data_IF_863653475821
#
_entry.id   IF_863653475821
#
_cell.length_a   1.000
_cell.length_b   1.000
_cell.length_c   1.000
_cell.angle_alpha   90.00
_cell.angle_beta   90.00
_cell.angle_gamma   90.00
#
_symmetry.space_group_name_H-M   'P 1'
#
loop_
_entity.id
_entity.type
_entity.pdbx_description
1 polymer ?
#
# COMPACT_ATOMS: atom_id res chain seq x y z
N UNK A 1 22.24 17.51 2.09
CA UNK A 1 23.58 19.02 1.55
C UNK A 1 23.66 18.82 0.24
N UNK A 2 23.95 17.59 -0.56
CA UNK A 2 23.98 17.76 -2.04
C UNK A 2 22.91 18.30 -2.49
N UNK A 3 21.70 18.11 -2.88
CA UNK A 3 20.47 18.05 -2.70
C UNK A 3 20.54 19.94 -2.69
N UNK A 4 20.37 20.13 -1.91
CA UNK A 4 20.26 21.92 -1.31
C UNK A 4 21.63 22.77 -2.57
N UNK A 5 22.53 21.74 -2.72
CA UNK A 5 23.62 23.23 -4.01
C UNK A 5 23.49 22.70 -4.97
N UNK A 6 22.55 21.52 -5.28
CA UNK A 6 21.90 21.46 -6.82
C UNK A 6 20.78 22.04 -7.01
N UNK A 7 19.73 22.27 -5.72
CA UNK A 7 18.63 23.27 -6.05
C UNK A 7 19.31 24.71 -5.98
N UNK A 8 20.38 25.04 -5.22
CA UNK A 8 20.90 26.32 -5.25
C UNK A 8 21.37 26.76 -6.53
N UNK A 9 21.93 25.74 -7.48
CA UNK A 9 23.01 25.82 -8.49
C UNK A 9 21.49 25.87 -10.03
N UNK A 10 20.57 25.42 -9.72
CA UNK A 10 19.54 25.11 -10.52
C UNK A 10 18.61 26.30 -10.45
N UNK A 11 18.48 27.29 -9.25
CA UNK A 11 18.11 28.31 -9.25
C UNK A 11 18.80 29.51 -9.29
N UNK A 12 20.26 29.69 -9.24
CA UNK A 12 21.02 30.61 -10.06
C UNK A 12 21.50 30.61 -11.28
N UNK A 13 21.47 29.37 -11.85
CA UNK A 13 21.39 29.25 -13.65
C UNK A 13 19.52 29.92 -13.84
N UNK A 14 19.09 29.73 -13.24
CA UNK A 14 17.17 29.74 -14.15
C UNK A 14 17.48 31.42 -13.65
N UNK A 15 17.73 32.10 -13.05
CA UNK A 15 17.29 33.42 -12.57
C UNK A 15 18.70 34.37 -13.55
N UNK A 16 19.54 33.85 -13.56
CA UNK A 16 20.77 34.10 -14.24
C UNK A 16 20.70 34.10 -16.00
N UNK A 17 19.01 33.42 -16.33
CA UNK A 17 18.63 33.17 -17.67
C UNK A 17 19.69 32.51 -18.33
N UNK A 18 20.96 31.63 -17.87
CA UNK A 18 21.50 30.99 -18.85
C UNK A 18 21.11 29.50 -19.08
N UNK A 19 19.97 29.21 -19.70
CA UNK A 19 19.41 28.02 -19.83
C UNK A 19 19.99 27.03 -20.40
N UNK A 20 21.19 27.56 -21.42
CA UNK A 20 22.04 26.29 -22.07
C UNK A 20 22.52 25.78 -20.93
N UNK A 21 22.96 26.24 -20.01
CA UNK A 21 23.80 25.76 -19.22
C UNK A 21 22.76 24.50 -18.17
N UNK A 22 21.99 24.89 -17.84
CA UNK A 22 20.41 24.69 -17.13
C UNK A 22 20.37 22.93 -17.74
N UNK A 23 20.21 23.20 -18.84
CA UNK A 23 19.81 21.98 -19.49
C UNK A 23 20.95 21.33 -20.25
N UNK A 24 22.36 21.64 -20.08
CA UNK A 24 23.10 20.70 -20.11
C UNK A 24 23.54 20.15 -18.12
N UNK A 25 23.36 20.91 -17.50
CA UNK A 25 23.64 20.04 -16.00
C UNK A 25 22.54 18.99 -16.27
N UNK A 26 20.93 19.83 -16.71
CA UNK A 26 20.03 18.52 -15.67
C UNK A 26 20.19 17.48 -16.72
N UNK A 27 21.01 17.49 -17.59
CA UNK A 27 20.91 16.07 -18.83
C UNK A 27 22.18 15.30 -18.35
N UNK A 28 23.14 15.56 -17.30
CA UNK A 28 24.34 14.90 -16.30
C UNK A 28 23.51 14.05 -15.31
N UNK A 29 22.17 14.53 -14.54
CA UNK A 29 21.89 14.10 -13.76
C UNK A 29 20.75 13.13 -13.93
N UNK A 30 20.60 11.94 -12.95
CA UNK A 30 19.74 11.13 -13.01
C UNK A 30 18.00 11.52 -13.08
N UNK A 31 17.25 11.15 -13.65
CA UNK A 31 15.94 11.65 -14.01
C UNK A 31 15.38 11.46 -12.36
N UNK A 32 15.06 10.38 -11.52
CA UNK A 32 14.65 10.61 -10.31
C UNK A 32 15.05 11.72 -9.79
N UNK A 33 16.42 12.16 -9.68
CA UNK A 33 17.14 13.45 -9.32
C UNK A 33 16.38 14.75 -9.65
N UNK A 34 16.33 14.64 -11.09
CA UNK A 34 15.77 15.80 -11.65
C UNK A 34 14.36 16.07 -10.83
N UNK A 35 13.92 14.74 -10.74
CA UNK A 35 11.79 15.07 -10.44
C UNK A 35 11.89 15.26 -8.73
N UNK A 36 12.98 15.01 -8.04
CA UNK A 36 12.84 15.58 -6.45
C UNK A 36 13.62 16.73 -6.71
N UNK A 37 14.05 17.58 -7.01
CA UNK A 37 14.72 19.09 -7.83
C UNK A 37 13.74 19.83 -8.35
N UNK A 38 12.71 19.15 -8.91
CA UNK A 38 11.90 20.30 -9.35
C UNK A 38 10.58 20.29 -8.47
N UNK A 39 10.51 19.35 -7.65
CA UNK A 39 9.06 19.12 -6.15
C UNK A 39 9.60 20.25 -5.42
N UNK A 40 10.80 20.84 -5.29
CA UNK A 40 11.38 21.46 -4.42
C UNK A 40 11.48 22.71 -4.90
N UNK A 41 10.56 23.35 -6.35
CA UNK A 41 11.19 24.21 -6.86
C UNK A 41 9.38 25.05 -6.43
N UNK A 42 9.27 26.16 -6.46
CA UNK A 42 8.05 26.74 -6.39
C UNK A 42 7.63 26.80 -8.26
N UNK A 43 6.11 26.51 -8.36
CA UNK A 43 5.23 26.22 -9.35
C UNK A 43 5.34 26.87 -11.07
N UNK A 44 5.82 28.10 -10.40
CA UNK A 44 6.10 29.18 -11.82
C UNK A 44 7.25 28.47 -12.40
N UNK A 45 8.62 28.16 -11.36
CA UNK A 45 9.82 28.15 -11.44
C UNK A 45 9.96 26.69 -12.28
N UNK A 46 9.47 25.04 -11.48
CA UNK A 46 9.42 24.28 -11.84
C UNK A 46 8.24 23.85 -13.68
N UNK A 47 7.98 24.18 -13.60
CA UNK A 47 7.18 24.85 -15.12
C UNK A 47 8.42 25.44 -16.08
N UNK A 48 9.16 26.71 -15.83
CA UNK A 48 10.01 27.01 -16.82
C UNK A 48 11.39 25.70 -16.97
N UNK A 49 11.42 25.00 -15.90
CA UNK A 49 12.90 24.52 -15.79
C UNK A 49 12.03 23.04 -16.74
N UNK A 50 11.25 22.62 -16.16
CA UNK A 50 10.17 21.44 -17.11
C UNK A 50 10.59 21.41 -18.30
N UNK A 51 10.05 22.79 -18.99
CA UNK A 51 10.14 23.39 -20.63
C UNK A 51 11.38 23.33 -20.96
N UNK A 52 12.72 23.44 -20.18
CA UNK A 52 14.02 23.53 -20.51
C UNK A 52 14.62 21.47 -20.51
N UNK A 53 13.68 21.13 -20.33
CA UNK A 53 14.44 19.66 -20.57
C UNK A 53 14.54 18.83 -22.39
N UNK A 54 15.00 18.54 -22.55
CA UNK A 54 14.85 17.33 -23.64
C UNK A 54 14.09 17.00 -23.73
N UNK A 55 12.94 16.31 -24.69
CA UNK A 55 12.09 15.58 -25.22
C UNK A 55 11.90 14.34 -24.04
N UNK A 56 12.85 13.53 -24.58
CA UNK A 56 13.41 12.60 -24.43
C UNK A 56 13.10 12.37 -22.95
N UNK A 57 14.05 13.12 -22.20
CA UNK A 57 14.46 13.04 -20.94
C UNK A 57 13.03 13.58 -20.21
N UNK A 58 12.31 14.52 -20.87
CA UNK A 58 11.25 14.89 -20.04
C UNK A 58 9.93 14.03 -19.48
N UNK A 59 9.33 12.90 -20.30
CA UNK A 59 8.40 11.84 -20.26
C UNK A 59 9.41 10.98 -19.08
N UNK A 60 10.63 10.65 -18.72
CA UNK A 60 11.22 9.81 -18.08
C UNK A 60 11.40 10.67 -16.76
N UNK A 61 11.16 11.68 -16.79
CA UNK A 61 11.58 12.81 -15.00
C UNK A 61 9.95 13.35 -15.02
N UNK A 62 9.24 13.15 -16.25
CA UNK A 62 7.66 13.17 -15.58
C UNK A 62 6.92 12.08 -14.91
N UNK A 63 7.61 10.75 -15.20
CA UNK A 63 7.38 9.20 -14.49
C UNK A 63 7.13 9.18 -13.07
N UNK A 64 8.57 9.88 -12.42
CA UNK A 64 8.89 10.36 -11.25
C UNK A 64 8.17 11.63 -10.21
N UNK A 65 7.42 12.45 -10.89
CA UNK A 65 7.24 13.34 -10.25
C UNK A 65 5.92 12.26 -9.59
N UNK A 66 5.54 13.76 -8.25
CA UNK A 66 4.05 13.10 -7.71
C UNK A 66 2.80 13.42 -8.99
N UNK A 67 2.23 12.82 -8.48
CA UNK A 67 0.86 13.68 -9.33
C UNK A 67 0.26 14.58 -9.24
N UNK A 68 0.55 15.39 -8.17
CA UNK A 68 -0.42 16.81 -7.94
C UNK A 68 1.05 17.52 -8.77
N UNK A 69 2.33 17.70 -9.07
CA UNK A 69 2.85 18.11 -9.79
C UNK A 69 2.59 17.44 -11.18
N UNK A 70 2.40 16.16 -11.66
CA UNK A 70 1.95 16.02 -13.10
C UNK A 70 0.97 16.95 -13.41
N UNK A 71 -0.37 16.65 -12.73
CA UNK A 71 -1.22 17.61 -13.14
C UNK A 71 -0.55 18.88 -13.52
N UNK A 72 0.10 19.36 -12.38
CA UNK A 72 0.26 20.88 -13.00
C UNK A 72 0.91 21.11 -14.01
N UNK A 73 2.02 20.55 -14.52
CA UNK A 73 2.37 20.42 -15.73
C UNK A 73 1.50 20.31 -16.83
N UNK A 74 1.13 18.80 -16.96
CA UNK A 74 -0.25 18.83 -18.21
C UNK A 74 -0.89 20.17 -18.75
N UNK A 75 -0.96 19.97 -17.48
CA UNK A 75 -2.58 21.47 -17.07
C UNK A 75 -1.93 22.67 -17.85
N UNK A 76 -0.72 23.24 -17.52
CA UNK A 76 0.29 24.28 -18.21
C UNK A 76 0.81 23.82 -19.14
N UNK A 77 1.05 22.69 -19.77
CA UNK A 77 1.57 22.42 -20.90
C UNK A 77 0.49 23.26 -22.33
N UNK A 78 1.13 23.37 -23.22
CA UNK A 78 0.98 22.89 -24.75
C UNK A 78 -0.05 21.87 -25.09
N UNK A 79 -1.35 21.30 -25.92
CA UNK A 79 -1.60 20.10 -25.82
C UNK A 79 -0.59 19.43 -26.99
N UNK A 80 0.18 20.22 -27.72
CA UNK A 80 1.29 19.33 -28.28
C UNK A 80 2.17 18.77 -27.70
N UNK A 81 2.72 19.57 -26.81
CA UNK A 81 3.89 19.45 -25.41
C UNK A 81 3.42 17.96 -24.38
N UNK A 82 1.98 18.55 -23.85
CA UNK A 82 1.17 17.52 -23.05
C UNK A 82 1.31 15.96 -23.83
N UNK A 83 0.33 16.11 -25.15
CA UNK A 83 0.38 14.50 -26.40
C UNK A 83 1.80 14.44 -26.47
N UNK A 84 2.85 14.88 -26.57
CA UNK A 84 4.20 14.31 -26.47
C UNK A 84 4.84 13.74 -25.45
N UNK A 85 4.28 14.36 -24.00
CA UNK A 85 4.58 13.64 -22.49
C UNK A 85 3.87 12.26 -23.20
N UNK A 86 2.33 12.12 -23.26
CA UNK A 86 1.60 10.81 -23.07
C UNK A 86 1.54 10.10 -23.93
N UNK A 87 2.44 9.98 -25.46
CA UNK A 87 3.31 9.26 -26.23
C UNK A 87 4.43 8.74 -26.03
N UNK A 88 4.97 9.13 -24.99
CA UNK A 88 6.30 8.61 -24.56
C UNK A 88 6.64 8.20 -23.13
N UNK A 89 5.60 8.23 -22.40
CA UNK A 89 5.27 7.57 -21.06
C UNK A 89 4.74 6.23 -21.05
N UNK A 90 5.13 5.03 -20.74
CA UNK A 90 4.85 3.62 -20.40
C UNK A 90 3.49 4.03 -20.31
N UNK A 91 2.91 2.66 -20.52
CA UNK A 91 0.91 3.03 -20.72
C UNK A 91 0.43 3.17 -19.13
N UNK A 92 0.87 2.04 -18.38
CA UNK A 92 0.96 2.10 -16.78
C UNK A 92 1.29 3.58 -16.24
N UNK A 93 1.92 4.25 -16.45
CA UNK A 93 2.61 5.80 -16.12
C UNK A 93 1.35 6.50 -17.10
N UNK A 94 1.12 6.28 -17.99
CA UNK A 94 -0.05 7.14 -19.11
C UNK A 94 -1.83 6.85 -18.33
N UNK A 95 -2.18 5.49 -17.70
CA UNK A 95 -3.12 5.37 -17.43
C UNK A 95 -3.42 6.02 -16.30
N UNK A 96 -2.37 5.82 -14.76
CA UNK A 96 -2.34 6.50 -13.76
C UNK A 96 -2.75 7.97 -13.59
N UNK A 97 -1.76 8.78 -14.25
CA UNK A 97 -1.89 10.01 -14.56
C UNK A 97 -3.09 10.37 -15.17
N UNK A 98 -4.10 9.86 -15.93
CA UNK A 98 -5.51 10.05 -17.08
C UNK A 98 -6.61 9.91 -16.08
N UNK A 99 -6.43 8.42 -14.42
CA UNK A 99 -7.20 7.76 -13.75
C UNK A 99 -7.34 9.52 -12.65
N UNK A 100 -6.49 9.96 -12.26
CA UNK A 100 -6.60 11.17 -11.68
C UNK A 100 -6.56 12.64 -12.30
N UNK A 101 -7.02 12.38 -13.81
CA UNK A 101 -7.74 13.60 -14.42
C UNK A 101 -8.41 14.08 -14.29
N UNK A 102 -9.28 15.95 -14.71
CA UNK A 102 -10.59 15.60 -14.76
C UNK A 102 -11.14 14.83 -16.30
N UNK A 103 -12.07 14.35 -16.60
CA UNK A 103 -12.95 14.03 -17.75
C UNK A 103 -12.74 14.71 -18.76
N UNK A 104 -12.08 16.25 -18.75
CA UNK A 104 -12.54 16.92 -20.34
C UNK A 104 -10.94 17.05 -20.35
N UNK A 105 -9.95 16.96 -19.37
CA UNK A 105 -8.55 17.01 -19.91
C UNK A 105 -8.11 15.65 -20.81
N UNK A 106 -8.62 14.20 -19.90
CA UNK A 106 -8.05 13.14 -20.44
C UNK A 106 -8.83 12.87 -22.04
N UNK A 107 -10.26 13.49 -21.88
CA UNK A 107 -10.75 13.36 -23.48
C UNK A 107 -9.92 14.23 -24.61
N UNK A 108 -9.29 15.16 -23.70
CA UNK A 108 -9.02 16.03 -25.13
C UNK A 108 -6.95 15.43 -25.34
N UNK A 109 -6.22 14.96 -23.87
CA UNK A 109 -4.88 13.98 -24.28
C UNK A 109 -5.59 12.55 -25.32
N UNK A 110 -6.13 11.95 -24.86
CA UNK A 110 -6.70 10.66 -25.84
C UNK A 110 -7.12 11.15 -26.87
N UNK A 111 -7.38 12.36 -26.95
CA UNK A 111 -8.02 12.67 -28.48
C UNK A 111 -6.94 13.01 -29.32
N UNK A 112 -5.56 13.57 -28.58
CA UNK A 112 -4.73 14.01 -29.63
C UNK A 112 -3.56 12.58 -29.22
N UNK A 113 -3.65 12.26 -28.79
CA UNK A 113 -2.49 10.18 -28.37
C UNK A 113 -2.68 9.85 -29.81
N UNK A 114 -1.41 8.97 -30.16
CA UNK A 114 -1.28 8.41 -30.90
C UNK A 114 -2.23 7.17 -31.07
N UNK A 115 -3.03 6.57 -32.25
CA UNK A 115 -3.92 5.34 -32.05
C UNK A 115 -3.33 4.05 -30.97
N UNK A 116 -2.13 3.62 -31.05
CA UNK A 116 -1.09 2.88 -30.64
C UNK A 116 -1.62 2.79 -28.56
N UNK A 117 -1.14 4.24 -28.32
CA UNK A 117 -1.07 4.39 -26.48
C UNK A 117 -2.36 4.74 -26.18
N UNK A 118 -3.52 5.54 -27.34
CA UNK A 118 -4.58 5.89 -27.27
C UNK A 118 -5.53 4.27 -27.01
N UNK A 119 -5.34 3.07 -27.45
CA UNK A 119 -5.91 1.82 -27.37
C UNK A 119 -5.27 1.34 -25.93
N UNK A 120 -3.80 1.23 -25.97
CA UNK A 120 -3.32 0.52 -25.25
C UNK A 120 -3.69 1.03 -23.68
N UNK A 121 -3.17 2.10 -23.36
CA UNK A 121 -4.55 3.44 -22.28
C UNK A 121 -5.85 2.61 -21.86
N UNK A 122 -6.29 2.96 -22.80
CA UNK A 122 -7.90 2.59 -22.72
C UNK A 122 -7.98 1.45 -22.47
N UNK A 123 -7.23 0.11 -22.83
CA UNK A 123 -7.20 -1.41 -22.05
C UNK A 123 -6.91 -1.54 -20.89
N UNK A 124 -6.32 -0.94 -20.36
CA UNK A 124 -5.80 -0.70 -18.88
C UNK A 124 -6.61 0.07 -18.12
N UNK A 125 -7.03 1.01 -18.63
CA UNK A 125 -8.25 1.99 -17.81
C UNK A 125 -9.23 0.74 -17.17
N UNK A 126 -10.02 -0.36 -18.43
CA UNK A 126 -10.82 -1.32 -17.77
C UNK A 126 -10.60 -2.47 -16.73
N UNK A 127 -9.38 -2.08 -16.48
CA UNK A 127 -9.55 -3.15 -15.20
C UNK A 127 -9.87 -2.57 -14.00
N UNK A 128 -10.28 -3.49 -12.74
CA UNK A 128 -10.59 -2.55 -11.49
C UNK A 128 -9.24 -1.83 -10.87
N UNK A 129 -9.64 -0.90 -10.21
CA UNK A 129 -8.52 -0.65 -9.44
C UNK A 129 -7.80 -1.53 -8.52
N UNK A 130 -6.66 -1.30 -8.03
CA UNK A 130 -6.05 -2.15 -7.24
C UNK A 130 -5.93 -3.58 -7.73
N UNK A 131 -6.11 -3.74 -9.15
CA UNK A 131 -5.86 -5.20 -9.42
C UNK A 131 -4.34 -5.52 -10.38
N UNK A 132 -3.96 -6.56 -10.82
CA UNK A 132 -2.92 -6.54 -11.65
C UNK A 132 -2.68 -5.96 -12.78
N UNK A 133 -4.32 -6.27 -13.86
CA UNK A 133 -4.49 -4.83 -14.42
C UNK A 133 -4.25 -3.60 -14.75
N UNK A 134 -4.48 -3.55 -13.25
CA UNK A 134 -4.30 -1.81 -13.60
C UNK A 134 -2.75 -1.66 -13.36
N UNK A 135 -2.09 -2.43 -13.07
CA UNK A 135 -0.40 -2.09 -12.72
C UNK A 135 0.18 -2.69 -13.45
N UNK A 136 -0.12 -2.84 -14.40
CA UNK A 136 0.85 -4.03 -15.71
C UNK A 136 1.19 -2.72 -17.01
N UNK A 137 2.44 -3.11 -17.23
CA UNK A 137 2.73 -2.39 -18.55
C UNK A 137 2.14 -3.09 -19.50
N UNK A 138 1.82 -2.97 -20.84
CA UNK A 138 2.02 -3.57 -22.21
C UNK A 138 3.86 -3.41 -22.98
N UNK A 139 4.48 -2.92 -22.47
CA UNK A 139 5.81 -2.64 -23.22
C UNK A 139 6.47 -4.02 -22.80
N UNK A 140 6.39 -5.11 -23.71
CA UNK A 140 7.18 -5.77 -22.91
C UNK A 140 7.73 -6.90 -24.53
N UNK A 141 8.97 -7.43 -23.95
CA UNK A 141 9.47 -8.22 -25.74
C UNK A 141 8.82 -9.56 -26.08
N UNK A 142 8.09 -10.18 -26.90
CA UNK A 142 7.31 -11.54 -27.35
C UNK A 142 7.96 -11.95 -27.93
N UNK A 143 8.74 -13.47 -28.15
CA UNK A 143 9.21 -14.26 -28.77
C UNK A 143 8.20 -15.43 -29.55
N UNK A 144 8.47 -15.80 -30.53
CA UNK A 144 8.19 -17.09 -31.03
C UNK A 144 8.46 -18.64 -30.99
N UNK A 145 8.25 -19.42 -30.47
CA UNK A 145 8.73 -20.84 -29.97
C UNK A 145 9.54 -21.32 -30.98
N UNK A 146 9.30 -21.03 -32.47
CA UNK A 146 9.99 -21.26 -33.84
C UNK A 146 11.68 -20.40 -34.51
N UNK A 147 11.35 -19.12 -33.33
CA UNK A 147 12.42 -18.47 -33.44
C UNK A 147 13.78 -19.39 -33.15
N UNK A 148 14.89 -18.62 -33.93
CA UNK A 148 16.48 -19.39 -33.59
C UNK A 148 16.76 -17.93 -32.68
N UNK A 149 17.92 -18.03 -31.86
CA UNK A 149 18.37 -17.20 -30.97
C UNK A 149 18.84 -16.36 -31.68
N UNK A 150 19.34 -16.04 -32.81
CA UNK A 150 20.01 -14.78 -33.67
C UNK A 150 18.21 -14.28 -33.78
N UNK A 151 17.84 -14.63 -34.46
CA UNK A 151 15.99 -13.70 -34.75
C UNK A 151 15.74 -13.24 -33.49
N UNK A 152 15.65 -13.97 -31.91
CA UNK A 152 15.34 -13.40 -30.93
C UNK A 152 16.02 -12.23 -30.41
N UNK A 153 17.19 -12.16 -30.51
CA UNK A 153 18.42 -11.59 -30.35
C UNK A 153 18.06 -9.68 -31.21
N UNK A 154 17.96 -10.19 -32.57
CA UNK A 154 17.58 -9.27 -33.56
C UNK A 154 16.06 -8.95 -33.40
N UNK A 155 15.24 -8.98 -32.90
CA UNK A 155 13.66 -8.90 -32.46
C UNK A 155 13.92 -7.98 -31.51
N UNK A 156 14.59 -8.06 -30.66
CA UNK A 156 15.43 -7.33 -28.85
C UNK A 156 15.64 -6.16 -29.57
N UNK A 157 16.49 -6.39 -30.27
CA UNK A 157 17.59 -5.13 -30.75
C UNK A 157 15.95 -4.04 -31.55
N UNK A 158 15.64 -4.45 -31.93
CA UNK A 158 14.03 -3.58 -32.76
C UNK A 158 13.17 -3.23 -32.00
N UNK A 159 12.77 -3.64 -30.85
CA UNK A 159 11.96 -2.92 -29.45
C UNK A 159 12.49 -2.87 -28.49
N UNK A 160 13.69 -3.28 -27.95
CA UNK A 160 13.83 -3.23 -26.72
C UNK A 160 14.04 -2.08 -26.23
N UNK A 161 14.11 -0.87 -27.10
CA UNK A 161 14.21 1.03 -26.28
C UNK A 161 12.70 0.65 -26.32
N UNK A 162 12.18 0.92 -26.42
CA UNK A 162 10.18 0.97 -26.73
C UNK A 162 9.62 0.15 -25.35
N UNK A 163 10.54 -0.85 -24.82
CA UNK A 163 9.76 -1.94 -23.61
C UNK A 163 10.52 -1.80 -22.71
N UNK A 164 9.71 -1.93 -21.38
CA UNK A 164 10.18 -1.60 -20.03
C UNK A 164 11.30 -2.67 -19.58
N UNK A 165 11.35 -3.64 -19.51
CA UNK A 165 12.47 -4.23 -19.70
C UNK A 165 12.80 -5.37 -20.73
N UNK A 166 14.23 -6.07 -20.96
CA UNK A 166 14.60 -6.83 -21.93
C UNK A 166 15.20 -8.23 -21.08
N UNK A 167 15.12 -7.82 -20.00
CA UNK A 167 16.00 -8.81 -19.02
C UNK A 167 15.76 -10.27 -19.26
N UNK A 168 13.85 -10.09 -19.98
CA UNK A 168 13.16 -11.87 -19.63
C UNK A 168 12.41 -11.14 -20.61
N UNK A 169 12.11 -12.13 -21.44
CA UNK A 169 11.13 -12.23 -23.26
C UNK A 169 10.67 -13.44 -22.71
N UNK A 170 9.14 -12.88 -23.16
CA UNK A 170 7.94 -13.97 -22.93
C UNK A 170 7.73 -14.95 -24.34
N UNK A 171 7.55 -16.35 -24.31
CA UNK A 171 7.46 -17.03 -25.39
C UNK A 171 5.86 -17.35 -25.85
N UNK A 172 5.56 -16.70 -27.18
CA UNK A 172 4.10 -17.26 -27.03
C UNK A 172 3.70 -17.48 -28.00
N UNK A 173 2.42 -18.74 -28.26
CA UNK A 173 2.50 -19.40 -28.98
C UNK A 173 1.32 -18.74 -30.28
N UNK A 174 0.55 -19.50 -31.17
CA UNK A 174 0.26 -18.75 -32.38
C UNK A 174 -1.45 -17.84 -31.92
N UNK A 175 -1.78 -18.53 -31.08
CA UNK A 175 -2.92 -18.22 -29.78
C UNK A 175 -2.65 -16.52 -29.50
N UNK A 176 -1.46 -16.35 -28.95
CA UNK A 176 -0.60 -15.58 -27.90
C UNK A 176 -0.85 -16.26 -26.52
N UNK A 177 -0.90 -16.81 -26.19
CA UNK A 177 -0.92 -18.08 -25.10
C UNK A 177 0.26 -17.85 -24.52
N UNK A 178 1.31 -17.73 -23.19
CA UNK A 178 2.04 -17.36 -22.50
C UNK A 178 2.55 -18.78 -22.84
N UNK A 179 3.79 -19.91 -22.82
CA UNK A 179 3.93 -21.23 -23.23
C UNK A 179 5.85 -20.90 -22.53
N UNK A 180 6.15 -19.74 -22.82
CA UNK A 180 7.43 -20.22 -22.34
C UNK A 180 7.81 -18.54 -21.47
N UNK A 181 9.72 -18.39 -21.08
CA UNK A 181 10.33 -17.45 -20.64
C UNK A 181 11.38 -18.00 -21.14
N UNK A 182 12.06 -16.83 -21.50
CA UNK A 182 13.71 -17.08 -21.69
C UNK A 182 15.00 -15.65 -21.09
N UNK A 183 15.50 -15.96 -20.77
CA UNK A 183 16.29 -14.45 -19.80
C UNK A 183 17.02 -14.48 -20.88
N UNK A 184 17.12 -12.74 -21.36
CA UNK A 184 18.44 -12.52 -22.04
C UNK A 184 19.64 -12.82 -21.88
N UNK A 185 20.14 -13.36 -20.72
CA UNK A 185 21.27 -13.98 -20.15
C UNK A 185 21.85 -15.08 -20.88
N UNK A 186 20.35 -16.07 -21.30
CA UNK A 186 20.39 -17.21 -21.60
C UNK A 186 20.43 -17.35 -23.30
N UNK A 187 19.88 -16.07 -24.30
CA UNK A 187 20.42 -15.83 -25.16
C UNK A 187 21.38 -15.61 -25.87
N UNK A 188 22.09 -14.73 -24.99
CA UNK A 188 23.47 -14.01 -24.89
C UNK A 188 24.53 -15.76 -25.02
N UNK A 189 24.14 -16.48 -24.28
CA UNK A 189 25.42 -17.52 -23.73
C UNK A 189 25.09 -18.46 -24.88
N UNK A 190 23.97 -18.95 -25.51
CA UNK A 190 23.40 -20.23 -26.44
C UNK A 190 24.23 -19.69 -27.63
N UNK A 191 23.99 -20.90 -28.22
CA UNK A 191 24.17 -20.71 -29.97
C UNK A 191 23.32 -20.48 -30.83
N UNK A 192 23.56 -19.56 -31.59
CA UNK A 192 22.82 -18.45 -32.92
C UNK A 192 21.55 -19.12 -33.57
N UNK A 193 21.76 -20.47 -33.70
CA UNK A 193 21.45 -21.63 -34.36
C UNK A 193 20.48 -22.12 -33.82
N UNK A 194 20.22 -22.30 -32.36
CA UNK A 194 19.11 -22.99 -31.07
C UNK A 194 17.93 -22.34 -31.35
N UNK A 195 16.84 -22.80 -31.19
CA UNK A 195 15.25 -23.03 -31.65
C UNK A 195 15.27 -22.40 -29.94
N UNK A 196 14.17 -21.12 -29.90
CA UNK A 196 13.90 -20.89 -28.81
C UNK A 196 13.17 -21.87 -28.10
N UNK A 197 12.29 -22.42 -28.64
CA UNK A 197 11.55 -23.37 -27.89
C UNK A 197 11.99 -24.73 -27.30
N UNK A 198 13.10 -24.98 -27.75
CA UNK A 198 14.00 -26.21 -27.12
C UNK A 198 15.08 -25.39 -26.23
N UNK A 199 15.11 -24.33 -25.48
CA UNK A 199 15.93 -23.42 -24.27
C UNK A 199 14.97 -22.56 -23.69
N UNK A 200 13.67 -22.51 -23.82
CA UNK A 200 12.89 -21.86 -22.78
C UNK A 200 12.45 -22.61 -21.91
N UNK A 201 12.10 -21.70 -20.93
CA UNK A 201 11.94 -22.15 -19.29
C UNK A 201 10.20 -22.32 -19.64
N UNK A 202 9.50 -23.99 -19.82
CA UNK A 202 8.19 -24.00 -19.95
C UNK A 202 7.15 -23.91 -18.60
N UNK A 203 7.94 -23.48 -17.66
CA UNK A 203 7.08 -23.94 -15.99
C UNK A 203 6.98 -22.32 -15.83
N UNK A 204 6.15 -21.13 -16.13
CA UNK A 204 6.35 -19.90 -16.34
C UNK A 204 5.09 -19.83 -15.07
N UNK A 205 5.90 -19.01 -13.99
CA UNK A 205 4.94 -18.57 -12.95
C UNK A 205 4.13 -17.06 -13.28
N UNK A 206 2.87 -17.17 -13.53
CA UNK A 206 2.33 -15.86 -14.14
C UNK A 206 0.94 -15.27 -13.27
N UNK A 207 0.76 -14.09 -13.11
CA UNK A 207 -0.20 -13.38 -12.64
C UNK A 207 -1.54 -13.24 -13.39
N UNK A 208 -2.94 -13.33 -12.99
CA UNK A 208 -3.93 -12.53 -13.70
C UNK A 208 -4.64 -11.37 -13.30
N UNK A 209 -4.77 -11.03 -14.42
CA UNK A 209 -5.22 -9.53 -14.61
C UNK A 209 -6.10 -9.09 -13.76
N UNK A 210 -7.09 -9.83 -12.60
CA UNK A 210 -7.58 -9.60 -11.90
C UNK A 210 -7.41 -9.88 -10.64
N UNK A 211 -5.93 -10.10 -10.19
CA UNK A 211 -5.41 -10.55 -8.99
C UNK A 211 -5.03 -9.45 -8.13
N UNK A 212 -5.62 -9.30 -7.28
CA UNK A 212 -5.24 -8.24 -6.30
C UNK A 212 -3.42 -7.48 -6.04
N UNK A 213 -3.46 -6.57 -6.31
CA UNK A 213 -2.44 -6.22 -6.04
C UNK A 213 -1.24 -5.90 -4.85
N UNK A 214 -1.55 -6.26 -3.30
CA UNK A 214 -1.02 -6.70 -2.41
C UNK A 214 -0.79 -8.56 -2.50
N UNK A 215 -1.70 -9.15 -3.02
CA UNK A 215 -1.66 -10.75 -3.49
C UNK A 215 -0.39 -10.79 -4.61
N UNK A 216 -0.53 -10.01 -5.46
CA UNK A 216 0.85 -9.41 -6.73
C UNK A 216 2.43 -9.39 -5.74
N UNK A 217 2.31 -8.50 -5.06
CA UNK A 217 3.21 -8.16 -4.49
C UNK A 217 3.96 -9.75 -3.25
N UNK A 218 2.61 -10.14 -2.68
CA UNK A 218 3.40 -10.96 -2.20
C UNK A 218 3.66 -12.04 -3.24
N UNK A 219 3.53 -12.22 -4.45
CA UNK A 219 4.14 -13.38 -5.21
C UNK A 219 5.49 -12.91 -6.11
N UNK A 220 5.55 -11.37 -5.54
CA UNK A 220 6.97 -10.95 -6.27
C UNK A 220 8.34 -11.17 -4.94
N UNK A 221 7.97 -10.95 -3.87
CA UNK A 221 8.36 -11.38 -2.81
C UNK A 221 8.33 -12.97 -2.34
N UNK A 222 7.73 -13.90 -3.18
CA UNK A 222 8.24 -14.90 -3.19
C UNK A 222 8.84 -16.17 -3.96
N UNK A 223 8.95 -15.32 -5.28
CA UNK A 223 10.00 -15.68 -6.23
C UNK A 223 11.10 -15.07 -6.47
N UNK A 224 11.52 -13.76 -6.23
CA UNK A 224 12.50 -13.02 -6.22
C UNK A 224 12.47 -12.60 -7.32
N UNK A 225 11.53 -12.65 -8.00
CA UNK A 225 11.40 -12.34 -9.52
C UNK A 225 11.03 -9.80 -9.66
N UNK A 226 12.10 -10.33 -10.85
CA UNK A 226 12.21 -8.55 -11.11
C UNK A 226 11.15 -8.22 -12.17
N UNK A 227 10.57 -9.08 -13.04
CA UNK A 227 9.38 -8.76 -13.89
C UNK A 227 8.52 -10.51 -13.95
N UNK A 228 7.13 -9.66 -13.74
CA UNK A 228 5.85 -10.79 -13.90
C UNK A 228 5.00 -11.19 -15.06
N UNK A 229 5.14 -11.98 -15.90
CA UNK A 229 3.79 -11.92 -17.32
C UNK A 229 2.34 -11.55 -16.36
N UNK A 230 1.55 -11.00 -16.98
CA UNK A 230 0.49 -10.81 -16.49
C UNK A 230 -0.65 -12.00 -17.42
N UNK A 231 -1.48 -12.46 -17.33
CA UNK A 231 -2.73 -12.93 -18.66
C UNK A 231 -3.86 -13.03 -17.88
N UNK A 232 -4.48 -12.83 -19.14
CA UNK A 232 -6.14 -13.24 -19.40
C UNK A 232 -6.34 -14.74 -18.67
N UNK A 233 -7.75 -15.18 -18.40
CA UNK A 233 -8.14 -15.85 -18.08
C UNK A 233 -8.44 -17.58 -19.39
N UNK A 234 -7.76 -16.79 -20.32
CA UNK A 234 -7.59 -17.99 -21.56
C UNK A 234 -5.81 -18.21 -21.50
N UNK A 235 -5.37 -18.03 -20.55
CA UNK A 235 -3.73 -17.68 -20.74
C UNK A 235 -2.91 -17.03 -22.14
N UNK A 236 -3.52 -16.06 -22.18
CA UNK A 236 -2.90 -14.77 -23.19
C UNK A 236 -2.19 -14.16 -22.33
N UNK A 237 -1.11 -13.54 -22.86
CA UNK A 237 -0.23 -12.50 -22.45
C UNK A 237 -0.53 -11.24 -22.60
N UNK A 238 -1.22 -10.35 -21.66
CA UNK A 238 -1.63 -9.06 -22.03
C UNK A 238 -0.74 -7.97 -21.39
N UNK A 239 0.19 -8.08 -19.97
CA UNK A 239 0.87 -7.25 -19.70
C UNK A 239 1.97 -7.98 -19.11
N UNK A 240 3.19 -7.16 -18.52
CA UNK A 240 4.28 -7.57 -17.10
C UNK A 240 3.63 -6.57 -16.12
N UNK A 241 4.07 -7.04 -15.07
CA UNK A 241 4.40 -5.58 -13.59
C UNK A 241 5.85 -6.25 -13.46
N UNK A 242 6.61 -5.14 -13.10
CA UNK A 242 7.93 -4.75 -12.91
C UNK A 242 8.01 -5.02 -11.50
N UNK A 243 9.55 -5.02 -10.79
CA UNK A 243 9.71 -4.79 -9.39
C UNK A 243 9.72 -3.36 -8.84
N UNK A 244 10.04 -2.75 -9.47
CA UNK A 244 10.03 -1.79 -9.05
C UNK A 244 7.99 -1.00 -8.56
N UNK A 245 7.35 -0.69 -9.35
CA UNK A 245 6.27 -0.82 -9.31
C UNK A 245 5.83 -1.22 -7.90
N UNK A 246 6.19 -2.70 -7.85
CA UNK A 246 5.70 -3.93 -6.70
C UNK A 246 6.27 -3.16 -5.49
N UNK A 247 7.44 -1.98 -5.24
CA UNK A 247 8.07 -1.66 -4.35
C UNK A 247 7.17 -0.32 -3.58
N UNK A 248 6.66 0.33 -4.98
CA UNK A 248 5.77 1.57 -4.28
C UNK A 248 4.19 0.75 -3.90
N UNK A 249 3.60 -0.19 -4.63
CA UNK A 249 2.57 -1.02 -4.12
C UNK A 249 2.84 -1.25 -2.67
N UNK A 250 4.04 -1.92 -2.45
CA UNK A 250 4.22 -2.50 -0.84
C UNK A 250 4.29 -1.22 0.09
N UNK A 251 4.90 -0.06 -0.35
CA UNK A 251 4.83 1.29 0.57
C UNK A 251 3.43 1.99 1.04
N UNK A 252 2.43 2.06 -0.26
CA UNK A 252 1.15 2.38 -0.49
C UNK A 252 0.18 1.27 0.29
N UNK A 253 -0.15 -0.38 0.48
CA UNK A 253 -0.68 -0.84 0.98
C UNK A 253 -0.21 -1.29 2.64
N UNK A 254 1.38 -0.79 2.96
CA UNK A 254 1.40 -0.94 4.20
C UNK A 254 1.01 0.71 5.03
N UNK A 255 0.99 2.18 4.02
CA UNK A 255 0.41 2.84 4.78
C UNK A 255 -1.23 2.96 4.70
N UNK A 256 -1.43 2.60 3.68
CA UNK A 256 -3.21 1.68 3.78
C UNK A 256 -3.61 1.10 5.28
N UNK A 257 -3.23 -0.01 5.46
CA UNK A 257 -3.28 -0.83 6.54
C UNK A 257 -2.88 -0.04 7.95
N UNK A 258 -2.21 0.65 8.22
CA UNK A 258 -1.38 1.34 8.89
C UNK A 258 -2.89 2.91 9.41
N UNK A 259 -3.44 3.35 8.26
CA UNK A 259 -4.22 4.73 8.03
C UNK A 259 -5.54 3.65 8.56
N UNK A 260 -6.03 2.48 8.49
CA UNK A 260 -7.55 1.84 8.55
C UNK A 260 -6.90 0.96 9.80
N UNK A 261 -6.27 0.91 10.47
CA UNK A 261 -5.65 0.30 11.92
C UNK A 261 -5.88 1.48 12.87
N UNK A 262 -5.61 2.75 12.61
CA UNK A 262 -5.91 3.68 13.19
C UNK A 262 -7.20 4.67 12.62
N UNK A 263 -8.19 4.18 12.40
CA UNK A 263 -9.60 4.21 11.69
C UNK A 263 -9.74 6.01 11.13
N UNK A 264 -8.97 5.97 9.90
CA UNK A 264 -8.40 6.83 9.20
C UNK A 264 -9.06 6.33 8.09
N UNK A 265 -9.67 7.19 7.02
CA UNK A 265 -9.94 6.65 5.63
C UNK A 265 -8.63 6.92 4.88
N UNK A 266 -7.89 6.40 4.15
CA UNK A 266 -6.56 5.83 3.47
C UNK A 266 -6.53 7.25 2.49
N UNK A 267 -5.05 7.62 2.37
CA UNK A 267 -4.92 8.19 1.66
C UNK A 267 -3.39 8.23 0.60
N UNK A 268 -3.35 8.91 -0.81
CA UNK A 268 -1.92 8.32 -0.99
C UNK A 268 -1.51 9.63 -1.83
N UNK A 269 -1.81 10.86 -0.77
CA UNK A 269 -1.05 12.00 -0.86
C UNK A 269 -0.18 12.01 0.68
N UNK A 270 0.83 12.71 0.82
CA UNK A 270 1.69 13.03 1.36
C UNK A 270 1.39 14.09 2.60
N UNK A 271 1.69 13.81 3.73
CA UNK A 271 0.66 14.42 5.10
C UNK A 271 1.10 16.21 4.60
N UNK A 272 2.60 16.86 4.04
CA UNK A 272 2.33 17.90 4.17
C UNK A 272 1.81 18.44 3.25
N UNK A 273 1.25 17.67 1.81
CA UNK A 273 0.34 18.53 1.14
C UNK A 273 -0.83 18.29 0.87
N UNK A 274 -1.69 17.15 1.90
CA UNK A 274 -2.77 17.14 2.49
C UNK A 274 -2.91 18.30 2.75
N UNK A 275 -4.50 19.16 2.76
CA UNK A 275 -5.26 20.20 2.94
C UNK A 275 -6.05 19.52 4.60
N UNK A 276 -5.79 20.69 5.25
CA UNK A 276 -7.01 20.48 7.05
C UNK A 276 -8.14 20.02 6.69
N UNK A 277 -9.27 20.81 5.52
CA UNK A 277 -10.38 20.32 5.28
C UNK A 277 -10.42 18.32 4.55
N UNK A 278 -9.24 18.24 3.70
CA UNK A 278 -9.20 16.77 3.62
C UNK A 278 -9.24 15.97 4.27
N UNK A 279 -8.28 16.28 5.36
CA UNK A 279 -7.82 15.71 6.53
C UNK A 279 -8.88 15.29 8.00
N UNK A 280 -9.62 16.36 7.44
CA UNK A 280 -10.77 16.37 8.67
C UNK A 280 -11.91 15.54 8.06
N UNK A 281 -12.42 15.05 6.88
CA UNK A 281 -12.88 14.86 5.99
C UNK A 281 -12.80 12.80 6.30
N UNK A 282 -11.44 12.90 6.16
CA UNK A 282 -10.83 11.47 6.40
C UNK A 282 -10.78 10.90 8.03
N UNK A 283 -10.70 12.04 8.71
CA UNK A 283 -10.79 11.20 10.60
C UNK A 283 -12.31 11.70 10.42
N UNK A 284 -13.11 12.20 10.68
CA UNK A 284 -14.54 12.60 11.02
C UNK A 284 -15.86 11.82 10.93
N UNK A 285 -15.35 10.60 9.72
CA UNK A 285 -16.49 9.47 9.63
C UNK A 285 -16.06 8.38 10.88
N UNK A 286 -15.35 7.94 11.09
CA UNK A 286 -14.54 7.29 12.08
C UNK A 286 -14.99 7.54 13.56
N UNK A 287 -14.69 8.79 13.73
CA UNK A 287 -14.61 9.75 14.94
C UNK A 287 -15.99 9.84 15.36
N UNK A 288 -16.96 9.99 14.67
CA UNK A 288 -18.48 10.36 15.03
C UNK A 288 -19.13 8.59 15.58
N UNK A 289 -18.26 7.50 14.35
CA UNK A 289 -18.82 6.12 14.73
C UNK A 289 -18.20 5.72 16.28
N UNK A 290 -17.31 5.89 16.53
CA UNK A 290 -16.77 5.80 17.87
C UNK A 290 -17.27 6.66 19.02
N UNK A 291 -17.54 7.62 18.45
CA UNK A 291 -18.73 8.33 19.92
C UNK A 291 -19.93 7.94 19.87
N UNK A 292 -20.40 7.80 18.74
CA UNK A 292 -21.59 6.89 18.97
C UNK A 292 -21.49 5.65 19.73
N UNK A 293 -20.23 4.83 19.81
CA UNK A 293 -19.87 3.79 20.12
C UNK A 293 -19.90 3.83 21.83
N UNK A 294 -19.04 5.16 21.97
CA UNK A 294 -19.15 5.19 22.91
C UNK A 294 -20.01 5.15 24.56
N UNK A 295 -21.34 5.37 23.58
CA UNK A 295 -22.70 6.26 24.08
C UNK A 295 -22.89 4.64 25.04
N UNK A 296 -22.95 3.86 24.66
CA UNK A 296 -23.39 2.51 24.86
C UNK A 296 -22.57 1.92 26.30
N UNK A 297 -20.94 2.42 26.48
CA UNK A 297 -20.24 2.07 27.59
C UNK A 297 -20.92 2.95 28.52
N UNK A 298 -21.41 4.02 28.29
CA UNK A 298 -21.90 5.10 29.32
C UNK A 298 -23.04 4.56 30.08
N UNK A 299 -24.01 3.68 28.87
CA UNK A 299 -25.27 3.27 28.76
C UNK A 299 -25.05 2.05 30.47
N UNK A 300 -24.06 1.26 30.11
CA UNK A 300 -23.19 -0.23 31.28
C UNK A 300 -23.07 0.63 32.49
N UNK A 301 -22.41 1.54 32.29
CA UNK A 301 -21.98 2.26 33.43
C UNK A 301 -23.05 2.60 34.30
N UNK A 302 -23.88 3.74 33.76
CA UNK A 302 -25.38 4.11 34.19
C UNK A 302 -26.21 3.20 34.88
N UNK A 303 -26.19 1.76 34.41
CA UNK A 303 -27.06 0.62 34.51
C UNK A 303 -26.71 -0.06 35.95
N UNK A 304 -25.37 0.41 36.78
CA UNK A 304 -24.86 -0.33 37.53
C UNK A 304 -24.70 0.84 38.57
N UNK A 305 -25.24 2.33 38.44
CA UNK A 305 -25.04 3.22 39.19
C UNK A 305 -25.57 3.14 40.91
N UNK A 306 -26.51 2.26 41.36
CA UNK A 306 -26.98 1.30 42.30
C UNK A 306 -25.80 0.99 42.98
N UNK A 307 -25.20 0.18 42.15
CA UNK A 307 -23.85 -0.64 42.78
C UNK A 307 -22.84 0.31 43.01
N UNK A 308 -22.54 1.38 42.24
CA UNK A 308 -21.34 1.88 42.18
C UNK A 308 -21.71 2.84 43.36
N UNK A 309 -22.29 3.43 43.98
CA UNK A 309 -23.44 4.29 44.98
C UNK A 309 -22.41 3.59 46.49
N UNK A 310 -22.73 2.26 46.50
CA UNK A 310 -22.22 1.28 47.80
C UNK A 310 -21.25 1.77 48.23
N UNK A 311 -19.73 1.19 46.70
CA UNK A 311 -18.23 1.23 46.89
C UNK A 311 -17.92 2.39 45.76
N UNK A 312 -18.14 3.85 46.21
CA UNK A 312 -17.48 5.19 45.16
C UNK A 312 -15.95 4.64 44.91
N UNK A 313 -15.15 4.16 45.05
CA UNK A 313 -13.50 3.82 45.22
C UNK A 313 -13.78 2.69 44.27
N UNK A 314 -14.50 2.16 44.37
CA UNK A 314 -15.08 1.02 42.62
C UNK A 314 -14.87 2.32 41.61
N UNK A 315 -14.97 3.34 41.16
CA UNK A 315 -15.24 4.33 39.98
C UNK A 315 -14.28 4.07 39.40
N UNK A 316 -12.81 5.14 40.38
CA UNK A 316 -11.46 5.21 40.25
C UNK A 316 -11.01 4.23 39.38
N UNK A 317 -11.38 2.97 39.69
CA UNK A 317 -10.54 1.88 38.78
C UNK A 317 -10.86 1.60 37.30
N UNK A 318 -12.34 2.15 36.84
CA UNK A 318 -12.96 2.22 35.87
C UNK A 318 -11.95 2.27 34.40
N UNK A 319 -11.09 3.66 34.57
CA UNK A 319 -10.39 4.04 33.36
C UNK A 319 -9.13 2.99 33.24
N UNK A 320 -9.02 2.54 34.27
CA UNK A 320 -7.39 1.58 34.39
C UNK A 320 -7.68 0.28 33.72
N UNK A 321 -9.14 0.06 34.20
CA UNK A 321 -9.64 -1.21 33.69
C UNK A 321 -9.89 -1.42 32.47
N UNK A 322 -10.28 -0.22 31.68
CA UNK A 322 -10.93 -0.49 30.36
C UNK A 322 -9.51 -0.03 29.22
N UNK A 323 -8.26 0.72 30.19
CA UNK A 323 -7.13 1.43 29.59
C UNK A 323 -6.36 0.10 29.42
N UNK A 324 -6.19 -0.51 30.10
CA UNK A 324 -5.29 -1.69 30.28
C UNK A 324 -5.71 -2.65 28.67
N UNK A 325 -6.95 -3.05 29.27
CA UNK A 325 -8.08 -4.24 28.84
C UNK A 325 -7.96 -3.71 26.89
N UNK A 326 -8.30 -2.37 26.62
CA UNK A 326 -8.68 -2.20 25.43
C UNK A 326 -6.85 -2.05 24.60
N UNK A 327 -5.63 -1.43 25.69
CA UNK A 327 -4.12 -1.57 25.10
C UNK A 327 -4.02 -3.36 24.84
N UNK A 328 -4.15 -3.87 25.68
CA UNK A 328 -4.17 -5.97 25.55
C UNK A 328 -4.67 -6.43 24.50
N UNK A 329 -5.61 -6.33 23.98
CA UNK A 329 -6.84 -6.07 22.99
C UNK A 329 -6.12 -5.82 21.48
N UNK A 330 -5.54 -4.29 21.57
CA UNK A 330 -5.05 -3.61 20.06
C UNK A 330 -3.76 -4.39 19.66
N UNK A 331 -2.83 -4.38 21.20
CA UNK A 331 -1.63 -5.39 20.87
C UNK A 331 -1.69 -6.71 20.62
N UNK A 332 -2.86 -7.58 20.92
CA UNK A 332 -2.99 -8.90 20.13
C UNK A 332 -3.83 -8.81 18.52
N UNK A 333 -4.57 -8.00 18.07
CA UNK A 333 -4.97 -7.47 17.04
C UNK A 333 -4.08 -7.37 15.71
N UNK A 334 -3.36 -6.20 16.31
CA UNK A 334 -1.90 -5.71 15.17
C UNK A 334 -1.27 -6.79 15.01
N UNK A 335 -0.86 -7.46 15.85
CA UNK A 335 0.42 -8.87 15.84
C UNK A 335 -0.86 -9.88 14.94
N UNK A 336 -1.99 -10.02 14.74
CA UNK A 336 -2.65 -11.24 14.39
C UNK A 336 -3.11 -10.61 12.61
N UNK A 337 -3.74 -9.42 12.80
CA UNK A 337 -3.63 -8.95 11.39
C UNK A 337 -2.52 -8.96 10.23
N UNK A 338 -1.50 -8.08 11.01
CA UNK A 338 0.33 -8.71 10.48
C UNK A 338 0.09 -10.02 10.22
N UNK A 339 0.19 -11.36 11.19
CA UNK A 339 0.15 -11.94 10.69
C UNK A 339 -1.12 -13.23 8.98
N UNK A 340 -2.24 -12.23 9.10
CA UNK A 340 -2.93 -12.27 7.67
C UNK A 340 -2.91 -11.78 6.75
N UNK A 341 -1.99 -10.57 7.22
CA UNK A 341 -1.81 -10.07 5.56
C UNK A 341 -0.22 -10.67 4.89
N UNK A 342 0.73 -11.05 6.21
CA UNK A 342 1.73 -11.80 5.42
C UNK A 342 1.63 -13.62 5.10
N UNK A 343 -0.30 -13.43 5.66
CA UNK A 343 -0.38 -15.29 4.94
C UNK A 343 0.63 -16.10 6.47
N UNK A 344 0.72 -15.97 7.67
CA UNK A 344 1.59 -16.50 8.62
C UNK A 344 0.56 -17.25 9.11
N UNK A 345 -0.82 -17.16 9.11
CA UNK A 345 -2.04 -17.54 9.81
C UNK A 345 -2.80 -17.75 8.83
N UNK A 346 -3.42 -19.18 8.95
CA UNK A 346 -4.34 -19.35 8.33
C UNK A 346 -6.11 -19.80 8.81
N UNK A 347 -6.57 -20.03 8.76
CA UNK A 347 -7.86 -20.44 9.22
C UNK A 347 -7.80 -21.73 9.80
N UNK A 348 -7.08 -22.65 9.55
CA UNK A 348 -6.66 -23.99 10.21
C UNK A 348 -6.01 -23.58 11.81
N UNK A 349 -4.93 -22.73 11.47
CA UNK A 349 -4.45 -21.79 12.50
C UNK A 349 -5.49 -21.36 13.77
N UNK A 350 -5.83 -21.12 13.63
CA UNK A 350 -7.13 -20.40 14.50
C UNK A 350 -7.23 -20.99 16.24
N UNK A 351 -7.36 -22.00 16.01
CA UNK A 351 -7.51 -22.67 17.74
C UNK A 351 -5.67 -22.31 18.51
N UNK A 352 -5.11 -22.86 17.33
CA UNK A 352 -3.33 -22.28 17.61
C UNK A 352 -3.49 -21.04 18.62
N UNK A 353 -3.33 -19.77 17.09
CA UNK A 353 -3.73 -18.98 18.02
C UNK A 353 -4.47 -18.45 18.97
N UNK A 354 -5.57 -18.66 19.68
CA UNK A 354 -6.46 -18.30 20.59
C UNK A 354 -5.78 -18.85 21.34
N UNK A 355 -4.94 -20.25 21.29
CA UNK A 355 -4.53 -21.23 22.66
C UNK A 355 -3.34 -20.12 22.77
N UNK A 356 -2.23 -19.85 22.13
CA UNK A 356 -1.05 -18.85 22.19
C UNK A 356 -1.55 -17.53 22.92
N UNK A 357 -2.69 -16.83 22.33
CA UNK A 357 -3.14 -15.31 23.69
C UNK A 357 -3.65 -15.78 24.49
N UNK A 358 -4.54 -17.13 24.64
CA UNK A 358 -4.92 -17.07 26.13
C UNK A 358 -3.80 -17.39 27.21
N UNK A 359 -2.22 -18.01 26.31
CA UNK A 359 -1.44 -18.32 27.72
C UNK A 359 -0.44 -16.74 27.97
N UNK A 360 -0.72 -15.98 26.51
CA UNK A 360 0.04 -14.70 26.51
C UNK A 360 -1.20 -13.67 27.97
N UNK A 361 -2.30 -13.99 27.57
CA UNK A 361 -3.06 -12.93 28.60
C UNK A 361 -2.83 -13.52 29.91
N UNK A 362 -2.92 -14.91 30.14
CA UNK A 362 -2.65 -15.28 31.22
C UNK A 362 -1.42 -14.40 32.16
N UNK A 363 -0.22 -15.16 31.62
CA UNK A 363 0.95 -14.30 31.82
C UNK A 363 1.12 -12.56 32.64
N UNK A 364 0.43 -12.00 31.28
CA UNK A 364 0.31 -10.29 31.23
C UNK A 364 -0.56 -10.05 32.44
N UNK A 365 -1.56 -10.83 32.44
CA UNK A 365 -2.74 -10.35 33.34
C UNK A 365 -2.44 -10.50 34.63
N UNK A 366 -1.22 -11.40 34.97
CA UNK A 366 -1.13 -11.74 36.36
C UNK A 366 0.16 -10.88 36.61
N UNK A 367 1.19 -10.85 35.81
CA UNK A 367 1.85 -9.35 35.97
C UNK A 367 1.63 -8.34 36.70
N UNK A 368 0.73 -8.06 35.44
CA UNK A 368 0.07 -6.30 35.57
C UNK A 368 -0.69 -6.44 36.98
N UNK A 369 -1.55 -7.44 37.50
CA UNK A 369 -2.51 -7.17 38.65
C UNK A 369 -1.64 -7.62 39.86
N UNK A 370 -0.26 -8.53 39.61
CA UNK A 370 0.37 -8.57 40.68
C UNK A 370 1.23 -6.93 41.30
N UNK A 371 1.37 -6.32 39.85
CA UNK A 371 2.24 -4.66 39.66
C UNK A 371 1.06 -3.84 41.00
N UNK A 372 -0.11 -4.25 40.08
CA UNK A 372 -1.28 -3.86 40.58
C UNK A 372 -1.68 -3.47 41.96
N UNK A 373 -1.71 -4.68 42.57
CA UNK A 373 -2.25 -5.37 43.67
C UNK A 373 -1.26 -4.77 44.74
N UNK A 374 0.25 -4.49 44.19
CA UNK A 374 1.10 -3.94 45.53
C UNK A 374 1.15 -2.27 45.73
N UNK A 375 0.33 -1.46 43.75
CA UNK A 375 -0.09 -0.33 44.03
C UNK A 375 -0.78 0.11 44.71
N UNK A 376 -2.16 -0.51 44.77
CA UNK A 376 -3.32 -0.46 45.24
C UNK A 376 -3.22 -0.60 47.24
N UNK A 377 -2.40 -1.69 47.51
CA UNK A 377 -1.72 -1.64 49.27
C UNK A 377 -1.13 -0.37 49.38
N UNK A 378 -0.26 -0.40 48.56
CA UNK A 378 1.21 0.78 49.93
C UNK A 378 0.29 2.35 48.95
N UNK A 379 -0.28 2.40 47.55
CA UNK A 379 0.34 4.33 47.39
C UNK A 379 -1.80 4.40 47.49
N UNK A 380 -2.06 3.83 47.34
CA UNK A 380 -3.71 3.47 47.40
C UNK A 380 -4.58 3.71 48.37
N UNK A 381 -4.02 2.50 49.18
CA UNK A 381 -4.24 2.08 50.77
C UNK A 381 -5.88 1.68 50.71
N UNK A 382 -6.41 0.73 49.68
CA UNK A 382 -7.59 0.75 49.73
C UNK A 382 -7.61 -0.72 50.67
N UNK A 383 -8.78 -1.50 51.10
CA UNK A 383 -9.24 -2.56 51.53
C UNK A 383 -8.63 -3.75 50.69
N UNK A 384 -8.21 -4.81 51.02
CA UNK A 384 -7.44 -6.00 50.95
C UNK A 384 -8.77 -6.63 49.49
N UNK A 385 -10.08 -6.79 49.91
CA UNK A 385 -10.96 -6.94 49.26
C UNK A 385 -11.40 -6.07 48.12
N UNK A 386 -10.96 -5.06 48.31
CA UNK A 386 -11.28 -4.20 46.81
C UNK A 386 -10.05 -4.75 45.99
N UNK A 387 -8.91 -4.25 46.42
CA UNK A 387 -7.49 -4.65 45.79
C UNK A 387 -7.52 -6.46 45.36
N UNK A 388 -8.26 -7.00 45.75
CA UNK A 388 -8.31 -8.36 45.19
C UNK A 388 -9.69 -8.75 43.87
N UNK A 389 -10.85 -8.18 44.32
CA UNK A 389 -11.34 -7.56 43.37
C UNK A 389 -11.12 -7.01 41.95
N UNK A 390 -10.63 -5.65 42.12
CA UNK A 390 -9.72 -4.97 40.78
C UNK A 390 -8.50 -6.15 39.98
N UNK A 391 -7.94 -6.41 40.71
CA UNK A 391 -6.74 -7.21 40.23
C UNK A 391 -7.57 -8.46 39.65
N UNK A 392 -8.40 -9.34 40.10
CA UNK A 392 -8.91 -10.25 39.45
C UNK A 392 -10.02 -10.30 38.05
N UNK A 393 -10.20 -8.42 38.42
CA UNK A 393 -10.95 -8.37 37.16
C UNK A 393 -10.19 -8.11 36.21
N UNK A 394 -8.97 -7.37 36.53
CA UNK A 394 -8.20 -6.36 35.56
C UNK A 394 -7.48 -8.42 34.54
N UNK A 395 -7.26 -9.42 35.51
CA UNK A 395 -6.85 -10.54 34.60
C UNK A 395 -8.16 -10.93 33.89
N UNK A 396 -9.11 -11.23 34.04
CA UNK A 396 -10.15 -11.28 32.96
C UNK A 396 -9.87 -10.56 32.16
N UNK A 397 -10.09 -8.98 32.25
CA UNK A 397 -10.61 -8.31 31.48
C UNK A 397 -9.33 -8.43 29.88
N UNK A 398 -7.78 -8.29 30.32
CA UNK A 398 -6.73 -8.70 29.53
C UNK A 398 -7.16 -9.95 29.23
N UNK A 399 -7.63 -11.38 29.53
CA UNK A 399 -7.66 -12.38 28.93
C UNK A 399 -9.11 -12.02 28.14
N UNK A 400 -10.14 -11.76 28.00
CA UNK A 400 -11.09 -11.52 27.38
C UNK A 400 -10.45 -10.58 25.91
N UNK A 401 -10.10 -9.70 26.50
CA UNK A 401 -9.59 -8.64 25.47
C UNK A 401 -8.62 -9.00 24.34
N UNK A 402 -7.85 -9.93 24.81
CA UNK A 402 -6.72 -10.57 24.02
C UNK A 402 -7.25 -11.73 23.07
N UNK A 403 -8.51 -12.16 23.82
CA UNK A 403 -9.40 -13.54 22.67
C UNK A 403 -10.07 -12.12 22.10
N UNK A 404 -10.69 -11.51 21.76
CA UNK A 404 -11.52 -10.82 21.20
C UNK A 404 -10.11 -9.74 20.15
N UNK A 405 -9.41 -9.61 20.35
CA UNK A 405 -8.54 -8.75 19.85
C UNK A 405 -8.05 -9.89 18.82
N UNK A 406 -7.54 -10.84 18.97
CA UNK A 406 -7.45 -11.82 18.24
C UNK A 406 -8.66 -12.73 16.96
N UNK A 407 -9.84 -12.37 17.51
CA UNK A 407 -10.70 -13.17 17.28
C UNK A 407 -11.52 -12.24 15.47
N UNK A 408 -11.55 -11.23 16.05
CA UNK A 408 -12.44 -10.11 15.74
C UNK A 408 -11.28 -10.20 14.13
N UNK A 409 -10.38 -9.79 14.13
CA UNK A 409 -9.73 -9.44 12.76
C UNK A 409 -9.31 -11.27 11.60
N UNK A 410 -9.69 -12.15 11.93
CA UNK A 410 -10.02 -13.46 11.33
C UNK A 410 -11.04 -13.65 11.18
N UNK A 411 -12.43 -13.13 12.34
CA UNK A 411 -13.70 -13.33 11.49
C UNK A 411 -14.17 -12.08 10.42
N UNK A 412 -13.52 -11.29 10.41
CA UNK A 412 -13.77 -9.91 9.55
C UNK A 412 -13.11 -10.62 8.06
N UNK A 413 -11.84 -11.24 7.83
CA UNK A 413 -10.99 -12.10 6.81
C UNK A 413 -12.03 -13.08 6.39
N UNK A 414 -12.96 -13.74 7.31
CA UNK A 414 -13.72 -14.73 6.71
C UNK A 414 -15.10 -14.23 6.06
N UNK A 415 -15.39 -13.12 6.70
CA UNK A 415 -16.60 -12.21 5.96
C UNK A 415 -16.24 -11.38 5.07
N UNK A 416 -15.11 -11.23 4.34
CA UNK A 416 -14.59 -10.57 3.09
C UNK A 416 -14.40 -8.99 3.62
N UNK A 417 -14.32 -8.77 4.69
CA UNK A 417 -13.78 -7.77 5.31
C UNK A 417 -12.38 -7.61 5.50
N UNK A 418 -11.77 -6.77 4.78
CA UNK A 418 -10.13 -6.22 5.53
C UNK A 418 -10.22 -6.20 7.07
N UNK A 419 -9.14 -6.87 7.73
CA UNK A 419 -8.80 -7.38 9.29
C UNK A 419 -8.50 -5.85 9.27
N UNK A 420 -7.71 -4.87 8.83
CA UNK A 420 -6.96 -3.77 9.71
C UNK A 420 -7.86 -2.64 9.65
N UNK A 421 -9.72 -2.60 9.50
CA UNK A 421 -10.52 -2.20 9.88
C UNK A 421 -11.22 -2.51 10.88
N UNK A 422 -10.76 -3.84 11.10
CA UNK A 422 -11.55 -4.27 12.85
C UNK A 422 -10.25 -3.87 13.86
N UNK A 423 -9.32 -3.01 13.87
CA UNK A 423 -7.82 -2.68 14.68
C UNK A 423 -8.59 -1.83 15.60
N UNK A 424 -7.21 -1.14 16.14
CA UNK A 424 -7.47 -0.43 17.41
C UNK A 424 -9.00 -0.32 17.96
N UNK A 425 -9.28 0.79 17.46
CA UNK A 425 -10.65 1.44 18.03
C UNK A 425 -12.02 1.04 18.08
N UNK A 426 -11.94 -0.18 17.22
CA UNK A 426 -13.08 -0.88 17.38
C UNK A 426 -13.19 -1.93 18.55
N UNK A 427 -12.00 -2.27 18.42
CA UNK A 427 -11.46 -3.32 19.60
C UNK A 427 -11.72 -3.20 21.47
N UNK A 428 -10.92 -1.59 20.80
CA UNK A 428 -11.19 -1.10 22.62
C UNK A 428 -12.75 -0.76 22.86
N UNK A 429 -13.68 -0.31 22.31
CA UNK A 429 -14.51 0.02 22.26
C UNK A 429 -15.55 -1.23 23.00
N UNK A 430 -15.20 -2.32 22.37
CA UNK A 430 -15.97 -3.91 22.42
C UNK A 430 -15.57 -4.41 23.49
N UNK A 431 -14.32 -4.43 23.94
CA UNK A 431 -13.44 -4.74 25.35
C UNK A 431 -13.50 -3.74 26.75
N UNK A 432 -13.85 -2.72 25.94
CA UNK A 432 -14.34 -1.79 26.84
C UNK A 432 -16.05 -2.24 28.06
N UNK A 433 -16.60 -2.08 27.04
CA UNK A 433 -18.29 -2.75 27.72
C UNK A 433 -18.02 -4.10 28.03
N UNK A 434 -17.06 -4.93 27.68
CA UNK A 434 -17.06 -6.38 28.25
C UNK A 434 -16.10 -6.34 29.67
N UNK A 435 -15.08 -5.59 29.71
CA UNK A 435 -14.46 -5.18 31.24
C UNK A 435 -14.80 -4.49 32.29
N UNK A 436 -15.96 -4.01 31.62
CA UNK A 436 -17.29 -3.11 32.46
C UNK A 436 -18.13 -4.66 32.64
N UNK A 437 -18.82 -5.10 32.18
CA UNK A 437 -19.61 -5.94 32.28
C UNK A 437 -19.46 -7.18 33.61
N UNK A 438 -17.87 -7.52 32.98
CA UNK A 438 -17.15 -8.30 34.41
C UNK A 438 -16.84 -7.52 35.55
N UNK A 439 -16.28 -6.45 35.41
CA UNK A 439 -16.20 -5.77 36.78
C UNK A 439 -17.29 -5.76 37.25
N UNK A 440 -18.24 -4.95 37.04
CA UNK A 440 -19.48 -5.21 37.71
C UNK A 440 -20.54 -6.42 38.49
N UNK A 441 -19.66 -7.52 37.72
CA UNK A 441 -20.41 -8.68 38.21
C UNK A 441 -19.65 -9.24 39.13
N UNK A 442 -17.74 -8.95 39.23
CA UNK A 442 -16.94 -9.45 40.11
C UNK A 442 -17.00 -8.44 41.61
N UNK A 443 -17.42 -7.16 41.12
CA UNK A 443 -17.17 -6.00 42.65
C UNK A 443 -18.91 -6.26 43.42
#
# INVERSE_FOLDING_TARGET
MEQIKELEEVLELLNTKQYTKLRQYLAELNDADIAGLLEELEEEEMLKVFRILPKDLAADVFSYLDMDNQQKIITSLSDKEATNIINNLMADDAADLLEEMPANIVKKLLTNASPEVRRDINHLLRYPEDSAGSIMTVEYVDLKENLTVNQAIERIRKVGLDSETINICYVLDAQRRLVGTVALRYLLLMDGDEIIGDIMHENVISINTLMDQEEVARQFKKYDFTAMPVVDNENRLVGIITVDDIVDIIEEETTEDMEKMAAIVPSDKPYMKTGVFETFKKRIPWLLLLMVSATFTGAIISSFEDALSVCAVLVAYIPMLMDTGGNAGSQASVTVIRGLSLNEIEYRDVPKVVFKEIRVALICGITLSAANFVKLLLLDKVGVLVAASVCLTLVAAVVIAMIIGCLLPILAKRLGFDPAVMASPFITTIVDAMSLLVYFRVA
#
